data_IF_887542091449
#
_entry.id   IF_887542091449
#
_cell.length_a   1.000
_cell.length_b   1.000
_cell.length_c   1.000
_cell.angle_alpha   90.00
_cell.angle_beta   90.00
_cell.angle_gamma   90.00
#
_symmetry.space_group_name_H-M   'P 1'
#
loop_
_entity.id
_entity.type
_entity.pdbx_description
1 polymer ?
#
# COMPACT_ATOMS: atom_id res chain seq x y z
N UNK A 1 -27.28 33.90 30.16
CA UNK A 1 -26.14 32.81 30.66
C UNK A 1 -26.05 31.17 30.13
N UNK A 2 -26.29 31.21 28.91
CA UNK A 2 -25.48 31.22 27.99
C UNK A 2 -24.20 30.41 27.81
N UNK A 3 -23.88 29.55 26.78
CA UNK A 3 -23.06 28.95 26.95
C UNK A 3 -22.16 27.09 27.52
N UNK A 4 -22.48 25.87 27.10
CA UNK A 4 -22.65 25.64 25.60
C UNK A 4 -23.26 24.11 26.06
N UNK A 5 -24.36 23.67 25.31
CA UNK A 5 -24.33 22.24 24.87
C UNK A 5 -23.13 21.70 24.26
N UNK A 6 -22.68 20.85 24.41
CA UNK A 6 -21.86 19.58 23.79
C UNK A 6 -22.65 19.26 23.07
N UNK A 7 -22.74 20.00 21.62
CA UNK A 7 -23.13 19.18 20.65
C UNK A 7 -22.18 17.89 19.99
N UNK A 8 -22.85 16.72 20.65
CA UNK A 8 -22.48 15.38 20.00
C UNK A 8 -22.74 15.79 18.32
N UNK A 9 -22.24 16.22 17.56
CA UNK A 9 -22.19 16.32 15.76
C UNK A 9 -22.18 14.30 15.66
N UNK A 10 -22.94 13.92 15.77
CA UNK A 10 -23.09 12.73 14.82
C UNK A 10 -22.23 12.88 13.64
N UNK A 11 -20.69 12.37 14.18
CA UNK A 11 -19.97 11.75 12.96
C UNK A 11 -20.26 10.28 12.41
N UNK A 12 -21.64 10.07 11.78
CA UNK A 12 -21.87 9.38 10.89
C UNK A 12 -21.42 9.52 9.67
N UNK A 13 -20.62 8.72 9.11
CA UNK A 13 -20.53 9.11 7.22
C UNK A 13 -19.25 10.12 6.79
N UNK A 14 -18.35 9.43 7.47
CA UNK A 14 -16.68 9.44 6.91
C UNK A 14 -16.17 8.51 8.07
N UNK A 15 -15.86 7.73 7.25
CA UNK A 15 -14.53 6.61 7.13
C UNK A 15 -13.54 7.43 7.23
N UNK A 16 -12.88 8.30 8.16
CA UNK A 16 -11.46 9.27 8.54
C UNK A 16 -10.52 8.29 8.50
N UNK A 17 -10.15 7.78 7.37
CA UNK A 17 -8.88 7.05 6.76
C UNK A 17 -7.95 7.60 6.98
N UNK A 18 -7.09 7.38 8.72
CA UNK A 18 -6.04 8.29 8.77
C UNK A 18 -4.72 7.84 8.13
N UNK A 19 -4.81 8.69 6.80
CA UNK A 19 -3.64 8.44 6.12
C UNK A 19 -2.52 9.96 7.04
N UNK A 20 -1.75 9.15 7.74
CA UNK A 20 -0.08 9.49 7.77
C UNK A 20 1.12 8.39 8.20
N UNK A 21 1.54 7.39 7.46
CA UNK A 21 2.60 7.00 7.84
C UNK A 21 4.06 7.90 8.36
N UNK A 22 3.90 8.54 7.33
CA UNK A 22 5.30 9.99 6.98
C UNK A 22 4.98 11.17 6.92
N UNK A 23 4.87 12.14 7.65
CA UNK A 23 4.45 13.61 6.80
C UNK A 23 5.68 13.77 5.72
N UNK A 24 5.60 14.85 4.90
CA UNK A 24 6.59 15.36 3.57
C UNK A 24 7.49 16.56 4.17
N UNK A 25 7.00 16.73 5.53
CA UNK A 25 7.85 17.59 5.95
C UNK A 25 8.96 16.94 7.19
N UNK A 26 8.58 15.37 7.14
CA UNK A 26 9.36 14.68 8.05
C UNK A 26 11.26 14.72 7.03
N UNK A 27 12.33 14.90 8.09
CA UNK A 27 13.38 14.71 7.81
C UNK A 27 13.83 13.38 7.05
N UNK A 28 14.26 13.23 6.10
CA UNK A 28 14.62 11.79 5.66
C UNK A 28 13.04 11.23 4.87
N UNK A 29 12.19 11.86 4.56
CA UNK A 29 11.04 11.25 3.71
C UNK A 29 11.34 11.68 2.31
N UNK A 30 10.91 10.61 1.71
CA UNK A 30 11.62 10.25 0.29
C UNK A 30 10.60 11.01 -0.92
N UNK A 31 11.40 11.35 -1.37
CA UNK A 31 10.03 11.97 -3.08
C UNK A 31 9.69 11.30 -3.98
N UNK A 32 8.57 11.42 -4.27
CA UNK A 32 7.90 10.68 -5.64
C UNK A 32 8.97 10.84 -7.00
N UNK A 33 9.68 11.51 -6.90
CA UNK A 33 10.80 11.27 -8.45
C UNK A 33 11.70 10.19 -7.78
N UNK A 34 12.05 10.35 -6.65
CA UNK A 34 13.33 9.44 -6.18
C UNK A 34 12.89 8.14 -6.37
N UNK A 35 11.78 7.71 -5.58
CA UNK A 35 10.97 6.87 -5.32
C UNK A 35 10.81 5.91 -7.00
N UNK A 36 10.29 6.62 -8.22
CA UNK A 36 9.88 6.17 -9.24
C UNK A 36 11.66 5.83 -9.83
N UNK A 37 12.42 6.53 -9.47
CA UNK A 37 13.77 6.56 -9.55
C UNK A 37 14.30 4.66 -9.27
N UNK A 38 13.56 4.64 -7.84
CA UNK A 38 14.03 3.18 -7.76
C UNK A 38 13.51 2.20 -8.13
N UNK A 39 11.85 2.36 -8.57
CA UNK A 39 11.17 1.64 -8.90
C UNK A 39 11.79 1.26 -10.69
N UNK A 40 12.14 2.26 -11.55
CA UNK A 40 13.05 2.09 -12.61
C UNK A 40 14.12 1.59 -12.82
N UNK A 41 15.04 1.76 -11.88
CA UNK A 41 16.42 0.65 -11.65
C UNK A 41 16.38 -0.41 -11.28
N UNK A 42 15.18 -0.69 -10.36
CA UNK A 42 15.00 -1.64 -10.01
C UNK A 42 15.95 -2.66 -8.80
N UNK A 43 16.56 -1.63 -8.74
CA UNK A 43 17.62 -2.12 -7.32
C UNK A 43 16.91 -2.53 -6.12
N UNK A 44 17.46 -3.57 -6.28
CA UNK A 44 17.22 -4.45 -4.76
C UNK A 44 17.54 -4.22 -3.66
N UNK A 45 18.49 -3.35 -3.24
CA UNK A 45 18.69 -2.50 -2.18
C UNK A 45 18.18 -1.35 -1.98
N UNK A 46 17.47 -0.30 -2.29
CA UNK A 46 16.67 0.32 -2.44
C UNK A 46 15.27 0.63 -2.30
N UNK A 47 14.60 -1.05 -2.31
CA UNK A 47 13.52 -0.93 -2.89
C UNK A 47 12.55 -0.17 -1.57
N UNK A 48 13.36 -1.24 -0.32
CA UNK A 48 13.01 -0.99 0.64
C UNK A 48 12.34 0.35 1.08
N UNK A 49 13.62 1.18 0.99
CA UNK A 49 13.38 2.46 0.88
C UNK A 49 11.92 3.50 0.52
N UNK A 50 11.05 2.89 -0.02
CA UNK A 50 9.46 3.31 -0.61
C UNK A 50 8.68 3.27 0.50
N UNK A 51 9.12 2.59 1.71
CA UNK A 51 8.33 3.06 2.82
C UNK A 51 8.26 4.56 3.37
N UNK A 52 9.79 5.14 3.02
CA UNK A 52 9.30 6.71 3.68
C UNK A 52 9.11 7.44 2.63
N UNK A 53 8.15 6.97 1.50
CA UNK A 53 7.52 7.47 0.58
C UNK A 53 6.10 8.01 1.68
N UNK A 54 6.08 9.61 1.57
CA UNK A 54 4.67 10.40 2.17
C UNK A 54 3.63 10.10 1.47
N UNK A 55 2.73 9.23 2.32
CA UNK A 55 1.16 9.00 1.84
C UNK A 55 0.21 9.69 2.91
N UNK A 56 -0.64 10.97 2.57
CA UNK A 56 -0.88 11.99 3.02
C UNK A 56 -2.18 11.49 2.74
N UNK A 57 -2.43 11.66 1.50
CA UNK A 57 -4.18 11.11 1.11
C UNK A 57 -4.02 10.29 0.20
N UNK A 58 -5.31 9.33 -0.24
CA UNK A 58 -5.66 8.11 -1.18
C UNK A 58 -5.06 8.81 -2.33
N UNK A 59 -4.72 9.90 -3.21
CA UNK A 59 -3.50 10.08 -4.15
C UNK A 59 -2.49 9.84 -4.24
N UNK A 60 -2.00 9.99 -3.69
CA UNK A 60 -0.81 9.54 -3.13
C UNK A 60 -0.10 8.26 -2.86
N UNK A 61 -1.26 7.59 -2.00
CA UNK A 61 -1.35 5.74 -2.02
C UNK A 61 -1.98 5.37 -3.66
N UNK A 62 -2.70 5.87 -3.74
CA UNK A 62 -3.13 5.87 -5.56
C UNK A 62 -1.59 5.52 -6.32
N UNK A 63 -1.10 6.43 -6.22
CA UNK A 63 -0.12 6.88 -7.09
C UNK A 63 1.25 5.51 -6.81
N UNK A 64 1.45 5.71 -5.60
CA UNK A 64 2.53 4.31 -4.92
C UNK A 64 2.32 2.69 -5.65
N UNK A 65 0.57 2.51 -5.24
CA UNK A 65 0.39 1.29 -5.57
C UNK A 65 -0.19 1.06 -7.50
N UNK A 66 -0.22 2.26 -7.90
CA UNK A 66 -0.08 2.13 -9.25
C UNK A 66 1.63 2.12 -9.73
N UNK A 67 2.33 2.77 -9.12
CA UNK A 67 3.54 3.06 -9.50
C UNK A 67 4.41 1.52 -9.07
N UNK A 68 4.00 0.56 -8.24
CA UNK A 68 4.40 -0.76 -8.05
C UNK A 68 4.06 -1.46 -8.84
N UNK A 69 2.57 -1.33 -9.36
CA UNK A 69 1.59 -2.32 -10.35
C UNK A 69 2.47 -2.56 -11.73
N UNK A 70 3.04 -0.95 -12.20
CA UNK A 70 3.79 -1.04 -12.73
C UNK A 70 5.34 -2.02 -13.35
N UNK A 71 5.97 -2.16 -12.32
CA UNK A 71 6.94 -2.27 -11.92
C UNK A 71 7.23 -3.65 -11.54
N UNK A 72 5.84 -4.47 -11.40
CA UNK A 72 5.68 -5.74 -11.13
C UNK A 72 5.05 -6.28 -12.50
N UNK A 73 4.37 -5.97 -12.83
CA UNK A 73 3.75 -6.28 -14.43
C UNK A 73 4.31 -7.13 -15.28
N UNK A 74 5.99 -5.82 -15.23
CA UNK A 74 7.34 -6.69 -16.53
C UNK A 74 8.11 -7.05 -15.73
N UNK A 75 8.00 -7.71 -14.19
CA UNK A 75 9.36 -8.09 -13.77
C UNK A 75 9.69 -9.43 -14.09
N UNK A 76 10.76 -9.48 -13.95
CA UNK A 76 11.58 -11.09 -13.83
C UNK A 76 12.39 -11.71 -13.49
N UNK A 77 13.12 -10.70 -12.70
CA UNK A 77 13.89 -10.57 -11.83
C UNK A 77 13.31 -11.25 -9.89
N UNK A 78 13.64 -12.57 -9.59
CA UNK A 78 12.98 -12.88 -8.75
C UNK A 78 13.36 -11.82 -7.54
N UNK A 79 14.78 -11.79 -7.21
CA UNK A 79 15.30 -10.90 -6.20
C UNK A 79 14.24 -9.31 -6.16
N UNK A 80 14.07 -8.95 -7.49
CA UNK A 80 13.24 -7.63 -7.11
C UNK A 80 11.80 -8.13 -6.26
N UNK A 81 11.02 -9.01 -7.60
CA UNK A 81 9.89 -9.87 -7.28
C UNK A 81 10.01 -9.61 -5.73
N UNK A 82 10.63 -10.12 -4.88
CA UNK A 82 10.80 -10.54 -3.87
C UNK A 82 10.65 -9.39 -2.68
N UNK A 83 11.70 -8.65 -2.99
CA UNK A 83 11.56 -7.10 -2.38
C UNK A 83 10.68 -6.56 -2.54
N UNK A 84 9.43 -6.47 -3.70
CA UNK A 84 8.41 -5.85 -4.06
C UNK A 84 7.15 -6.37 -3.23
N UNK A 85 7.12 -7.87 -3.32
CA UNK A 85 6.39 -8.58 -2.12
C UNK A 85 6.60 -8.57 -0.86
N UNK A 86 7.63 -8.41 -0.29
CA UNK A 86 7.82 -7.52 0.76
C UNK A 86 7.62 -6.18 1.54
N UNK A 87 7.61 -5.36 0.45
CA UNK A 87 7.07 -3.68 0.90
C UNK A 87 5.83 -4.18 0.76
N UNK A 88 5.03 -4.92 -0.06
CA UNK A 88 3.46 -4.93 0.10
C UNK A 88 3.56 -5.49 1.55
N UNK A 89 3.68 -6.77 2.01
CA UNK A 89 3.66 -7.51 2.97
C UNK A 89 3.81 -6.80 4.79
N UNK A 90 5.11 -5.85 4.54
CA UNK A 90 5.38 -5.41 5.68
C UNK A 90 4.83 -4.07 5.92
N UNK A 91 5.21 -3.44 4.82
CA UNK A 91 4.44 -1.61 5.08
C UNK A 91 3.13 -1.53 4.26
N UNK A 92 2.76 -1.81 3.14
CA UNK A 92 1.64 -1.34 2.28
C UNK A 92 0.21 -2.34 2.98
N UNK A 93 0.12 -3.70 2.78
CA UNK A 93 -0.80 -4.10 3.69
C UNK A 93 -1.64 -3.95 5.23
N UNK A 94 -0.28 -3.98 5.70
CA UNK A 94 -0.31 -3.80 7.39
C UNK A 94 -0.86 -2.03 7.54
N UNK A 95 -0.38 -0.74 6.69
CA UNK A 95 -0.68 -0.15 6.87
C UNK A 95 -2.40 0.80 5.98
N UNK A 96 -2.63 -0.29 5.30
CA UNK A 96 -3.78 0.59 3.86
C UNK A 96 -4.83 -0.69 3.65
N UNK A 97 -4.50 -1.63 4.43
CA UNK A 97 -5.61 -2.97 3.67
C UNK A 97 -6.88 -2.25 3.59
N UNK A 98 -7.47 -1.71 4.59
CA UNK A 98 -8.58 -0.98 4.48
C UNK A 98 -9.35 -0.11 3.35
N UNK A 99 -8.29 0.58 2.81
CA UNK A 99 -8.44 1.37 1.60
C UNK A 99 -7.96 0.89 0.14
N UNK A 100 -7.14 -0.34 0.06
CA UNK A 100 -6.94 -0.88 -0.47
C UNK A 100 -7.91 -1.77 -1.02
N UNK A 101 -8.92 -2.47 0.03
CA UNK A 101 -10.31 -3.45 -0.41
C UNK A 101 -11.62 -2.16 -0.64
N UNK A 102 -10.90 -1.39 -0.07
CA UNK A 102 -12.66 -0.23 -0.05
C UNK A 102 -12.89 0.56 -1.44
N UNK A 103 -11.80 0.54 -1.99
CA UNK A 103 -11.91 1.45 -3.33
C UNK A 103 -11.09 0.49 -4.35
N UNK A 104 -12.32 0.21 -5.02
CA UNK A 104 -12.68 0.08 -6.36
C UNK A 104 -11.15 -0.33 -7.22
N UNK A 105 -10.79 1.13 -7.66
CA UNK A 105 -9.39 1.38 -7.89
C UNK A 105 -7.80 0.53 -7.87
N UNK A 106 -7.88 0.81 -6.13
CA UNK A 106 -7.07 -0.24 -5.46
C UNK A 106 -7.45 -1.31 -5.51
N UNK A 107 -8.20 -1.83 -5.56
CA UNK A 107 -8.34 -3.51 -5.05
C UNK A 107 -8.43 -3.92 -6.49
N UNK A 108 -8.35 -3.64 -7.68
CA UNK A 108 -8.37 -4.29 -9.43
C UNK A 108 -6.70 -4.16 -9.17
N UNK A 109 -6.14 -2.90 -9.26
CA UNK A 109 -4.77 -3.29 -8.58
C UNK A 109 -4.00 -3.98 -8.21
N UNK A 110 -4.55 -3.97 -7.16
CA UNK A 110 -3.71 -5.03 -5.96
C UNK A 110 -3.82 -6.46 -6.08
N UNK A 111 -5.23 -6.99 -6.73
CA UNK A 111 -5.45 -8.31 -7.42
C UNK A 111 -4.59 -8.49 -9.07
N UNK A 112 -4.64 -7.43 -9.49
CA UNK A 112 -3.79 -7.87 -10.31
C UNK A 112 -2.35 -7.75 -10.09
N UNK A 113 -1.59 -7.12 -9.00
CA UNK A 113 -0.02 -7.29 -8.74
C UNK A 113 0.15 -8.70 -7.82
N UNK A 114 -1.21 -9.36 -7.32
CA UNK A 114 -1.27 -10.54 -6.37
C UNK A 114 -1.20 -11.88 -7.55
N UNK A 115 -2.05 -11.62 -8.79
CA UNK A 115 -2.32 -12.57 -9.55
C UNK A 115 -1.14 -12.67 -10.35
N UNK A 116 0.12 -11.68 -10.94
CA UNK A 116 1.10 -11.62 -11.02
C UNK A 116 2.09 -12.15 -10.00
N UNK A 117 1.87 -12.53 -9.01
CA UNK A 117 2.94 -13.13 -7.87
C UNK A 117 2.76 -14.27 -7.30
N UNK A 118 1.23 -14.75 -8.08
CA UNK A 118 0.68 -16.20 -8.30
C UNK A 118 1.51 -16.56 -9.52
N UNK A 119 2.03 -16.32 -10.35
CA UNK A 119 2.44 -16.96 -11.63
C UNK A 119 4.06 -17.03 -11.38
N UNK A 120 4.83 -16.92 -9.85
CA UNK A 120 6.33 -16.90 -9.64
C UNK A 120 5.91 -18.78 -8.96
N UNK A 121 7.53 -19.09 -8.86
CA UNK A 121 7.68 -20.54 -8.75
C UNK A 121 8.56 -20.60 -7.60
N UNK A 122 8.75 -19.52 -6.93
CA UNK A 122 9.81 -18.76 -5.43
C UNK A 122 9.04 -19.09 -4.42
N UNK A 123 9.07 -20.05 -3.73
CA UNK A 123 8.76 -20.75 -2.10
C UNK A 123 8.73 -19.28 -1.02
N UNK A 124 9.54 -18.43 -0.88
CA UNK A 124 8.94 -17.45 -0.39
C UNK A 124 8.31 -16.15 -1.15
N UNK A 125 8.09 -15.98 -2.67
CA UNK A 125 7.17 -14.95 -3.28
C UNK A 125 5.92 -15.96 -2.64
N UNK A 126 5.69 -16.88 -2.71
CA UNK A 126 4.17 -17.61 -2.61
C UNK A 126 3.66 -17.66 -0.92
N UNK A 127 5.01 -18.05 -0.37
CA UNK A 127 4.50 -17.74 0.62
C UNK A 127 3.83 -16.16 1.11
N UNK A 128 4.26 -15.38 0.78
CA UNK A 128 4.44 -13.63 1.24
C UNK A 128 2.64 -13.43 0.44
N UNK A 129 2.43 -14.09 -0.79
CA UNK A 129 1.32 -13.86 -1.27
C UNK A 129 0.07 -14.08 -0.56
N UNK A 130 0.54 -15.75 0.23
CA UNK A 130 -0.28 -16.24 0.50
C UNK A 130 -1.28 -15.52 2.31
N UNK A 131 0.60 -15.05 2.52
CA UNK A 131 0.17 -14.14 3.70
C UNK A 131 -1.07 -13.10 3.60
N UNK A 132 -0.43 -12.00 2.31
CA UNK A 132 -0.86 -11.06 2.03
C UNK A 132 -2.87 -10.96 1.76
N UNK A 133 -2.70 -12.55 0.99
CA UNK A 133 -4.09 -12.36 0.70
C UNK A 133 -4.81 -12.98 2.02
N UNK A 134 -4.71 -13.54 2.57
CA UNK A 134 -5.14 -13.86 4.20
C UNK A 134 -5.37 -12.31 4.82
N UNK A 135 -4.79 -11.29 5.01
CA UNK A 135 -4.82 -10.29 5.62
C UNK A 135 -5.90 -9.05 5.26
N UNK A 136 -5.85 -9.27 3.27
CA UNK A 136 -6.93 -8.44 2.95
C UNK A 136 -8.15 -9.45 2.89
N UNK A 137 -8.25 -10.37 3.25
CA UNK A 137 -9.83 -11.65 3.12
C UNK A 137 -10.13 -11.14 4.54
N UNK A 138 -9.48 -10.52 5.88
CA UNK A 138 -9.80 -10.14 6.73
C UNK A 138 -10.53 -8.83 6.87
N UNK A 139 -10.40 -7.77 5.81
CA UNK A 139 -11.01 -7.05 5.53
C UNK A 139 -12.41 -7.07 4.92
N UNK A 140 -12.18 -7.85 4.59
CA UNK A 140 -13.67 -8.46 3.57
C UNK A 140 -14.96 -8.98 4.31
N UNK A 141 -14.35 -10.02 5.22
CA UNK A 141 -15.48 -10.31 5.87
C UNK A 141 -15.71 -9.16 7.27
N UNK A 142 -15.15 -8.16 7.52
CA UNK A 142 -15.56 -6.99 7.99
C UNK A 142 -17.00 -6.47 7.58
N UNK A 143 -17.06 -6.15 6.18
CA UNK A 143 -18.00 -5.49 5.65
C UNK A 143 -19.11 -6.15 5.21
N UNK A 144 -19.67 -7.05 5.51
CA UNK A 144 -20.59 -8.24 5.24
C UNK A 144 -21.15 -8.27 6.70
#
# INVERSE_FOLDING_TARGET
MDGSLIKMVNREDQHEFSFLNISSNTVGALSKEFAERILKERKVDEIHQLMYVPIENHEDLKWLIYSLHKAIMDEKDVSVALELADLLYFFIVPAYKEELMCKEDLSHMMDDILFIFDLWTDENIIELVDAIQYELQKVERKGL
#
